data_IF_652586296565
#
_entry.id   IF_652586296565
#
_cell.length_a   1.000
_cell.length_b   1.000
_cell.length_c   1.000
_cell.angle_alpha   90.00
_cell.angle_beta   90.00
_cell.angle_gamma   90.00
#
_symmetry.space_group_name_H-M   'P 1'
#
loop_
_entity.id
_entity.type
_entity.pdbx_description
1 polymer ?
#
# COMPACT_ATOMS: atom_id res chain seq x y z
N UNK A 1 6.72 29.58 -18.52
CA UNK A 1 7.19 30.64 -18.05
C UNK A 1 6.23 30.58 -16.67
N UNK A 2 6.93 30.06 -15.73
CA UNK A 2 5.95 29.86 -14.18
C UNK A 2 5.87 31.12 -13.38
N UNK A 3 5.29 32.24 -12.80
CA UNK A 3 5.58 33.33 -12.05
C UNK A 3 5.80 32.94 -10.82
N UNK A 4 6.90 33.69 -10.04
CA UNK A 4 7.29 33.83 -8.59
C UNK A 4 6.21 33.61 -8.08
N UNK A 5 5.40 32.04 -7.47
CA UNK A 5 4.77 32.17 -6.32
C UNK A 5 5.55 31.53 -5.21
N UNK A 6 5.42 31.93 -4.03
CA UNK A 6 5.93 31.46 -2.52
C UNK A 6 5.76 30.55 -2.09
N UNK A 7 7.11 29.83 -2.31
CA UNK A 7 6.94 27.92 -1.94
C UNK A 7 6.48 27.85 -0.81
N UNK A 8 5.91 28.21 0.18
CA UNK A 8 5.98 28.43 1.42
C UNK A 8 4.38 28.25 2.34
N UNK A 9 3.72 28.38 1.44
CA UNK A 9 2.49 27.94 1.08
C UNK A 9 2.31 26.62 0.77
N UNK A 10 2.54 26.08 2.12
CA UNK A 10 2.11 24.46 2.22
C UNK A 10 0.39 24.71 2.49
N UNK A 11 0.04 24.70 1.18
CA UNK A 11 -1.71 24.53 0.58
C UNK A 11 -1.83 23.06 1.11
N UNK A 12 -2.39 22.95 2.41
CA UNK A 12 -2.72 22.13 3.22
C UNK A 12 -4.06 21.51 2.29
N UNK A 13 -3.70 20.30 1.56
CA UNK A 13 -4.33 20.08 0.56
C UNK A 13 -4.78 18.26 1.05
N UNK A 14 -6.17 18.37 1.29
CA UNK A 14 -6.41 17.31 2.04
C UNK A 14 -5.98 16.71 3.17
N UNK A 15 -6.66 15.68 4.12
CA UNK A 15 -7.30 15.30 5.26
C UNK A 15 -5.83 14.10 5.43
N UNK A 16 -4.82 14.32 6.92
CA UNK A 16 -4.28 13.17 7.54
C UNK A 16 -5.13 11.51 8.08
N UNK A 17 -4.49 11.09 8.01
CA UNK A 17 -5.32 9.55 8.49
C UNK A 17 -5.60 9.76 9.48
N UNK A 18 -4.64 10.08 10.55
CA UNK A 18 -5.67 10.76 12.06
C UNK A 18 -6.52 11.28 11.75
N UNK A 19 -6.97 11.94 11.34
CA UNK A 19 -8.05 13.46 10.97
C UNK A 19 -9.11 12.25 10.34
N UNK A 20 -8.53 11.30 9.24
CA UNK A 20 -10.02 10.86 8.80
C UNK A 20 -10.33 9.72 9.12
N UNK A 21 -9.68 8.75 10.66
CA UNK A 21 -10.42 7.49 10.64
C UNK A 21 -10.46 8.10 12.19
N UNK A 22 -10.46 9.48 12.59
CA UNK A 22 -11.44 10.34 14.12
C UNK A 22 -12.63 9.84 14.19
N UNK A 23 -13.34 10.38 13.21
CA UNK A 23 -14.92 10.11 13.05
C UNK A 23 -15.25 8.74 13.05
N UNK A 24 -15.72 7.79 14.63
CA UNK A 24 -16.59 6.47 14.11
C UNK A 24 -17.00 5.36 13.17
N UNK A 25 -16.43 6.19 12.28
CA UNK A 25 -17.66 5.72 10.61
C UNK A 25 -16.51 4.75 10.17
N UNK A 26 -17.71 3.62 9.82
CA UNK A 26 -17.10 2.45 9.00
C UNK A 26 -16.30 2.95 8.11
N UNK A 27 -14.88 3.47 7.73
CA UNK A 27 -15.10 3.73 6.17
C UNK A 27 -14.19 1.74 5.41
N UNK A 28 -15.24 2.01 3.92
CA UNK A 28 -14.24 0.99 3.53
C UNK A 28 -13.43 1.61 2.49
N UNK A 29 -12.80 0.45 1.33
CA UNK A 29 -11.53 0.96 0.20
C UNK A 29 -11.77 1.94 -0.80
N UNK A 30 -13.58 2.06 -0.72
CA UNK A 30 -14.79 3.02 -1.83
C UNK A 30 -14.65 4.38 -1.73
N UNK A 31 -14.56 4.72 0.12
CA UNK A 31 -15.28 5.89 0.29
C UNK A 31 -13.59 7.02 0.89
N UNK A 32 -12.59 6.55 0.08
CA UNK A 32 -11.56 7.52 0.31
C UNK A 32 -10.73 7.31 -1.32
N UNK A 33 -9.67 8.35 -1.57
CA UNK A 33 -8.72 8.39 -2.24
C UNK A 33 -7.71 8.68 -1.88
N UNK A 34 -6.27 8.63 -2.34
CA UNK A 34 -4.89 8.79 -1.87
C UNK A 34 -4.51 9.65 -2.90
N UNK A 35 -4.34 10.84 -2.38
CA UNK A 35 -3.38 12.26 -3.24
C UNK A 35 -2.34 11.83 -3.49
N UNK A 36 -2.29 12.36 -4.46
CA UNK A 36 -0.63 11.76 -5.60
C UNK A 36 0.62 12.80 -5.04
N UNK A 37 1.56 12.48 -4.58
CA UNK A 37 2.64 13.33 -4.59
C UNK A 37 4.06 13.41 -5.49
N UNK A 38 5.18 14.03 -5.04
CA UNK A 38 6.03 14.14 -5.98
C UNK A 38 7.23 12.77 -6.56
N UNK A 39 7.27 12.25 -7.57
CA UNK A 39 8.05 11.11 -7.80
C UNK A 39 9.21 11.45 -8.56
N UNK A 40 10.49 10.52 -8.52
CA UNK A 40 11.64 11.15 -8.84
C UNK A 40 12.23 10.16 -9.03
N UNK A 41 11.50 8.47 -9.22
CA UNK A 41 12.33 7.38 -9.36
C UNK A 41 11.38 6.86 -10.03
N UNK A 42 11.91 5.18 -10.97
CA UNK A 42 11.10 4.33 -11.61
C UNK A 42 10.43 3.60 -10.78
N UNK A 43 9.13 3.06 -11.20
CA UNK A 43 8.08 2.39 -10.87
C UNK A 43 9.11 0.54 -9.82
N UNK A 44 10.28 0.20 -10.79
CA UNK A 44 10.47 -0.33 -10.38
C UNK A 44 11.73 -0.57 -9.30
N UNK A 45 12.11 0.70 -9.22
CA UNK A 45 12.69 0.84 -7.88
C UNK A 45 11.68 0.97 -6.65
N UNK A 46 10.58 0.59 -6.65
CA UNK A 46 9.44 0.24 -5.00
C UNK A 46 9.80 -0.91 -5.03
N UNK A 47 10.57 -1.25 -3.25
CA UNK A 47 10.20 -2.10 -2.73
C UNK A 47 9.16 -2.85 -2.34
N UNK A 48 8.36 -3.39 -2.88
CA UNK A 48 7.29 -4.36 -2.08
C UNK A 48 7.41 -5.71 -0.98
N UNK A 49 8.63 -5.65 -0.73
CA UNK A 49 9.65 -6.27 0.93
C UNK A 49 8.36 -5.41 2.17
N UNK A 50 7.36 -7.02 2.85
CA UNK A 50 6.64 -6.77 3.75
C UNK A 50 6.78 -7.47 4.70
N UNK A 51 6.65 -7.50 5.87
CA UNK A 51 6.53 -8.56 6.95
C UNK A 51 5.29 -8.89 7.58
N UNK A 52 4.97 -10.29 7.27
CA UNK A 52 4.15 -11.08 7.51
C UNK A 52 3.85 -11.22 9.27
N UNK A 53 4.80 -11.74 9.54
CA UNK A 53 5.01 -12.22 11.14
C UNK A 53 6.21 -10.85 11.79
N UNK A 54 6.56 -11.10 13.08
CA UNK A 54 7.29 -10.78 13.64
C UNK A 54 8.74 -11.19 12.83
N UNK A 55 9.05 -12.67 12.57
CA UNK A 55 10.59 -13.17 11.68
C UNK A 55 10.22 -13.63 10.77
N UNK A 56 9.02 -13.41 9.76
CA UNK A 56 8.78 -13.80 8.50
C UNK A 56 8.54 -12.50 7.74
N UNK A 57 9.45 -12.34 6.51
CA UNK A 57 9.95 -11.32 5.82
C UNK A 57 9.23 -12.07 4.46
N UNK A 58 8.28 -11.16 3.43
CA UNK A 58 8.00 -11.44 2.17
C UNK A 58 8.67 -10.37 0.57
N UNK A 59 8.87 -10.67 -0.04
CA UNK A 59 9.23 -9.68 -1.37
C UNK A 59 7.71 -9.40 -1.78
N UNK A 60 6.54 -9.99 -1.89
CA UNK A 60 5.53 -9.27 -2.64
C UNK A 60 4.51 -10.02 -1.38
N UNK A 61 4.02 -8.77 -0.63
CA UNK A 61 2.60 -8.60 0.31
C UNK A 61 1.36 -8.84 -0.04
N UNK A 62 1.86 -10.12 -0.47
CA UNK A 62 0.09 -11.42 -1.12
C UNK A 62 0.48 -12.82 -0.01
N UNK A 63 -0.14 -13.03 0.49
CA UNK A 63 -1.26 -14.19 1.40
C UNK A 63 -2.28 -14.92 0.60
N UNK A 64 -2.21 -16.08 0.22
CA UNK A 64 -3.26 -16.57 -0.28
C UNK A 64 -4.36 -17.06 1.25
N UNK A 65 -5.86 -16.98 0.55
CA UNK A 65 -6.63 -17.34 2.01
C UNK A 65 -6.74 -18.96 2.15
N UNK A 66 -6.50 -19.52 3.33
CA UNK A 66 -6.96 -20.62 4.13
C UNK A 66 -8.05 -21.04 3.80
N UNK A 67 -8.58 -21.65 2.46
CA UNK A 67 -9.74 -22.38 1.74
C UNK A 67 -8.96 -23.39 1.10
N UNK A 68 -10.03 -24.26 1.42
CA UNK A 68 -10.40 -25.28 0.38
C UNK A 68 -9.94 -24.96 -1.04
N UNK A 69 -10.99 -24.41 -1.47
CA UNK A 69 -10.83 -24.10 -2.70
C UNK A 69 -9.80 -23.40 -3.72
N UNK A 70 -9.11 -22.72 -2.95
CA UNK A 70 -8.15 -21.48 -2.65
C UNK A 70 -6.77 -22.28 -2.57
N UNK A 71 -6.05 -22.87 -1.53
CA UNK A 71 -4.88 -22.92 -1.03
C UNK A 71 -4.78 -24.58 -0.89
N UNK A 72 -4.51 -24.64 -1.87
CA UNK A 72 -3.53 -26.55 -1.96
C UNK A 72 -2.29 -26.41 -1.94
N UNK A 73 -1.67 -27.40 -2.37
CA UNK A 73 -0.15 -27.92 -2.32
C UNK A 73 0.18 -27.14 -3.66
N UNK A 74 -0.29 -27.23 -4.64
CA UNK A 74 0.26 -26.38 -6.02
C UNK A 74 -0.15 -24.84 -5.84
N UNK A 75 -0.76 -24.09 -5.08
CA UNK A 75 -1.00 -22.35 -5.18
C UNK A 75 0.18 -22.44 -4.18
N UNK A 76 0.52 -23.15 -2.98
CA UNK A 76 1.50 -22.53 -1.74
C UNK A 76 2.56 -22.86 -2.34
N UNK A 77 2.90 -23.52 -3.42
CA UNK A 77 4.40 -23.82 -4.17
C UNK A 77 4.43 -22.44 -5.28
N UNK A 78 3.60 -22.36 -5.77
CA UNK A 78 3.36 -21.17 -7.00
C UNK A 78 3.46 -19.59 -6.29
N UNK A 79 2.80 -19.15 -5.03
CA UNK A 79 3.23 -18.15 -4.70
C UNK A 79 4.26 -17.76 -3.77
N UNK A 80 4.78 -18.79 -3.09
CA UNK A 80 6.35 -19.53 -2.23
C UNK A 80 7.45 -18.77 -3.59
N UNK A 81 7.03 -19.45 -4.74
CA UNK A 81 8.34 -19.36 -6.25
C UNK A 81 7.98 -17.44 -6.49
N UNK A 82 6.78 -17.49 -6.67
CA UNK A 82 6.78 -15.43 -6.49
C UNK A 82 6.97 -14.37 -5.55
N UNK A 83 7.27 -14.65 -4.56
CA UNK A 83 8.00 -14.57 -3.68
C UNK A 83 6.60 -14.38 -2.47
N UNK A 84 5.57 -14.61 -2.22
CA UNK A 84 4.55 -14.28 -0.99
C UNK A 84 4.29 -15.97 -0.72
N UNK A 85 3.62 -16.24 0.07
CA UNK A 85 3.11 -17.44 0.45
C UNK A 85 1.50 -17.57 0.80
#
# INVERSE_FOLDING_TARGET
MFPNGNYNEIISDGLTVKELFQNNDGLTYNDFIILPGYINFSSDNVSLTAKLTKNITIKTPFVSSPMDTVSESTMAIAMALNGGT
#
